data_IF_035702051198
#
_entry.id   IF_035702051198
#
_cell.length_a   1.000
_cell.length_b   1.000
_cell.length_c   1.000
_cell.angle_alpha   90.00
_cell.angle_beta   90.00
_cell.angle_gamma   90.00
#
_symmetry.space_group_name_H-M   'P 1'
#
loop_
_entity.id
_entity.type
_entity.pdbx_description
1 polymer ?
#
# COMPACT_ATOMS: atom_id res chain seq x y z
N UNK A 1 -23.08 -7.60 -1.73
CA UNK A 1 -22.11 -6.67 -1.58
C UNK A 1 -21.09 -6.92 -2.38
N UNK A 2 -20.64 -5.71 -3.10
CA UNK A 2 -19.43 -5.81 -4.05
C UNK A 2 -18.19 -6.09 -3.74
N UNK A 3 -17.25 -6.41 -4.63
CA UNK A 3 -16.15 -6.53 -4.35
C UNK A 3 -15.40 -4.93 -3.70
N UNK A 4 -14.64 -5.20 -2.65
CA UNK A 4 -14.19 -3.43 -1.92
C UNK A 4 -12.36 -3.87 -2.70
N UNK A 5 -12.35 -2.65 -3.28
CA UNK A 5 -11.07 -2.49 -3.88
C UNK A 5 -10.03 -2.14 -2.82
N UNK A 6 -8.91 -2.62 -2.31
CA UNK A 6 -8.34 -2.17 -1.07
C UNK A 6 -6.63 -2.31 -2.38
N UNK A 7 -6.21 -0.99 -1.61
CA UNK A 7 -4.18 -1.48 -2.25
C UNK A 7 -3.67 -1.93 -0.66
N UNK A 8 -2.85 -2.67 -0.96
CA UNK A 8 -1.70 -3.17 -0.17
C UNK A 8 -1.11 -2.36 -0.14
N UNK A 9 -0.39 -1.33 1.28
CA UNK A 9 1.34 -0.35 0.79
C UNK A 9 1.90 -1.21 1.51
N UNK A 10 3.17 -1.87 0.42
CA UNK A 10 4.56 -2.31 1.77
C UNK A 10 5.71 -1.69 0.65
N UNK A 11 6.52 -2.59 1.68
CA UNK A 11 8.05 -1.91 1.68
C UNK A 11 8.23 -0.71 2.42
N UNK A 12 8.73 0.59 1.54
CA UNK A 12 9.32 1.61 2.15
C UNK A 12 10.70 1.87 2.03
N UNK A 13 10.64 3.21 2.28
CA UNK A 13 12.50 4.04 2.00
C UNK A 13 12.93 4.03 3.50
N UNK A 14 13.12 2.37 4.61
CA UNK A 14 13.33 2.55 5.78
C UNK A 14 14.20 0.94 6.17
N UNK A 15 14.88 1.08 6.85
CA UNK A 15 15.45 -0.49 7.27
C UNK A 15 14.56 -1.54 7.09
N UNK A 16 13.20 -1.41 8.02
CA UNK A 16 12.04 -2.31 7.88
C UNK A 16 11.75 -2.72 6.37
N UNK A 17 12.04 -2.54 5.57
CA UNK A 17 11.24 -2.59 4.07
C UNK A 17 11.68 -4.64 4.27
N UNK A 18 12.20 -5.27 4.83
CA UNK A 18 11.70 -6.63 4.31
C UNK A 18 10.88 -7.39 5.54
N UNK A 19 10.77 -6.62 6.52
CA UNK A 19 9.52 -6.87 7.39
C UNK A 19 8.37 -6.60 7.13
N UNK A 20 8.43 -5.79 6.44
CA UNK A 20 7.36 -5.21 5.72
C UNK A 20 6.59 -5.61 4.45
N UNK A 21 7.64 -6.25 3.70
CA UNK A 21 7.25 -7.16 2.02
C UNK A 21 6.40 -8.45 3.25
N UNK A 22 6.82 -9.02 4.17
CA UNK A 22 6.38 -9.96 5.15
C UNK A 22 4.87 -9.55 5.51
N UNK A 23 5.19 -8.08 6.35
CA UNK A 23 3.52 -7.86 6.81
C UNK A 23 2.62 -8.01 5.68
N UNK A 24 3.22 -7.14 4.27
CA UNK A 24 2.40 -7.32 3.14
C UNK A 24 1.83 -8.57 2.57
N UNK A 25 2.52 -9.39 2.11
CA UNK A 25 2.37 -10.86 1.79
C UNK A 25 1.09 -11.32 2.88
N UNK A 26 1.00 -11.54 3.95
CA UNK A 26 0.31 -11.86 4.81
C UNK A 26 -1.22 -11.55 5.18
N UNK A 27 -1.00 -10.06 5.01
CA UNK A 27 -2.31 -9.15 4.87
C UNK A 27 -3.21 -9.46 3.27
N UNK A 28 -2.44 -9.29 2.21
CA UNK A 28 -2.72 -9.74 0.79
C UNK A 28 -3.09 -11.23 0.79
N UNK A 29 -2.79 -11.94 1.36
CA UNK A 29 -3.25 -13.38 1.52
C UNK A 29 -4.81 -13.28 2.15
N UNK A 30 -4.71 -12.66 3.53
CA UNK A 30 -5.49 -12.74 4.09
C UNK A 30 -7.07 -12.19 3.69
N UNK A 31 -6.47 -10.71 3.15
CA UNK A 31 -7.68 -9.97 2.53
C UNK A 31 -8.64 -10.77 0.87
N UNK A 32 -7.25 -11.60 0.69
CA UNK A 32 -8.06 -12.76 -0.64
C UNK A 32 -8.71 -13.55 -0.23
N UNK A 33 -8.51 -13.86 0.88
CA UNK A 33 -9.54 -15.18 1.28
C UNK A 33 -10.81 -14.81 1.96
N UNK A 34 -11.36 -12.97 2.07
CA UNK A 34 -12.65 -12.47 2.32
C UNK A 34 -13.04 -11.87 1.18
N UNK A 35 -12.66 -12.30 -0.61
CA UNK A 35 -13.21 -11.69 -1.72
C UNK A 35 -12.72 -10.71 -2.00
N UNK A 36 -11.97 -9.40 -1.19
CA UNK A 36 -11.49 -8.47 -1.66
C UNK A 36 -10.39 -8.24 -2.55
N UNK A 37 -10.14 -7.62 -3.84
CA UNK A 37 -10.22 -7.26 -4.86
C UNK A 37 -8.75 -6.33 -4.09
N UNK A 38 -7.39 -6.91 -4.27
CA UNK A 38 -5.97 -6.28 -4.09
C UNK A 38 -5.02 -6.13 -5.12
N UNK A 39 -5.34 -4.85 -4.78
CA UNK A 39 -3.71 -4.03 -5.38
C UNK A 39 -2.58 -4.08 -4.23
N UNK A 40 -1.54 -4.98 -5.11
CA UNK A 40 -0.14 -4.26 -4.27
C UNK A 40 0.98 -3.75 -4.92
N UNK A 41 0.80 -2.90 -3.93
CA UNK A 41 1.31 -1.48 -4.19
C UNK A 41 2.48 -1.77 -3.53
N UNK A 42 4.24 -2.08 -3.96
CA UNK A 42 5.38 -1.84 -3.42
C UNK A 42 6.03 -0.36 -3.43
N UNK A 43 6.12 0.06 -2.49
CA UNK A 43 7.22 1.12 -2.21
C UNK A 43 8.84 0.74 -2.16
N UNK A 44 9.65 1.47 -3.14
CA UNK A 44 10.69 0.99 -3.01
C UNK A 44 11.47 1.67 -2.02
N UNK A 45 12.79 1.40 -1.73
CA UNK A 45 13.79 2.09 -0.84
C UNK A 45 13.89 3.33 -1.18
N UNK A 46 13.56 3.42 -2.48
CA UNK A 46 14.01 5.04 -2.82
C UNK A 46 12.68 6.21 -3.00
N UNK A 47 11.31 5.24 -2.74
CA UNK A 47 10.46 5.97 -2.04
C UNK A 47 9.32 5.82 -3.61
N UNK A 48 9.85 5.46 -4.85
CA UNK A 48 8.98 4.91 -5.66
C UNK A 48 8.07 3.96 -5.33
N UNK A 49 6.71 4.16 -6.02
CA UNK A 49 5.57 3.21 -6.29
C UNK A 49 5.47 2.72 -7.37
N UNK A 50 5.36 1.23 -6.64
CA UNK A 50 5.42 0.23 -8.12
C UNK A 50 4.69 -0.71 -7.71
N UNK A 51 3.92 -0.89 -9.30
CA UNK A 51 2.90 -2.14 -9.22
C UNK A 51 3.53 -2.69 -10.22
N UNK A 52 3.43 -4.02 -10.28
CA UNK A 52 3.83 -5.52 -10.88
C UNK A 52 5.14 -4.88 -11.19
N UNK A 53 6.03 -4.44 -10.61
CA UNK A 53 7.55 -4.00 -11.15
C UNK A 53 7.91 -2.68 -11.86
N UNK A 54 6.50 -1.55 -11.76
CA UNK A 54 6.52 -0.92 -12.77
C UNK A 54 6.30 0.16 -12.01
N UNK A 55 7.16 1.14 -11.67
CA UNK A 55 6.79 2.68 -11.51
C UNK A 55 5.84 3.11 -11.84
N UNK A 56 4.57 3.13 -11.22
CA UNK A 56 3.98 4.29 -11.44
C UNK A 56 3.48 5.86 -10.51
N UNK A 57 3.07 6.45 -11.07
CA UNK A 57 2.59 7.66 -10.34
C UNK A 57 1.64 7.56 -9.17
N UNK A 58 1.66 7.84 -8.25
CA UNK A 58 0.61 7.60 -6.97
C UNK A 58 -0.74 7.86 -7.49
N UNK A 59 -1.01 8.87 -8.31
CA UNK A 59 -2.47 8.92 -8.80
C UNK A 59 -3.09 7.57 -9.75
N UNK A 60 -1.96 7.16 -10.66
CA UNK A 60 -2.40 5.10 -11.31
C UNK A 60 -2.19 4.62 -10.39
N UNK A 61 -1.53 4.68 -9.69
CA UNK A 61 -1.12 3.33 -8.06
C UNK A 61 -2.48 3.40 -7.67
N UNK A 62 -3.30 4.56 -7.71
CA UNK A 62 -4.31 5.07 -6.65
C UNK A 62 -5.57 4.98 -7.41
N UNK A 63 -5.89 4.65 -8.63
CA UNK A 63 -6.62 4.67 -9.60
C UNK A 63 -7.70 3.87 -8.95
N UNK A 64 -8.85 3.98 -8.96
CA UNK A 64 -10.15 3.08 -7.81
C UNK A 64 -10.06 1.87 -7.45
N UNK A 65 -9.42 2.97 -6.02
CA UNK A 65 -9.03 2.57 -4.96
C UNK A 65 -10.24 2.53 -4.03
N UNK A 66 -10.62 1.52 -3.32
CA UNK A 66 -11.76 2.31 -2.26
C UNK A 66 -11.37 2.46 -0.71
N UNK A 67 -10.23 1.75 -0.06
CA UNK A 67 -9.29 1.87 0.76
C UNK A 67 -8.14 1.12 0.76
N UNK A 68 -7.06 2.06 1.52
CA UNK A 68 -5.53 1.46 1.46
C UNK A 68 -5.04 1.02 2.97
N UNK A 69 -5.01 -0.01 3.01
CA UNK A 69 -4.24 -1.31 3.61
C UNK A 69 -2.50 -0.50 4.05
N UNK A 70 -1.94 -0.15 4.95
CA UNK A 70 -0.65 0.49 5.29
C UNK A 70 0.32 -0.77 5.58
N UNK A 71 0.77 -1.68 5.17
CA UNK A 71 1.68 -2.18 5.96
C UNK A 71 3.09 -1.90 5.54
N UNK A 72 3.30 -0.62 6.12
CA UNK A 72 4.75 -0.32 5.95
C UNK A 72 5.53 -0.02 7.23
N UNK A 73 6.31 -0.56 8.23
CA UNK A 73 6.93 0.21 8.88
C UNK A 73 8.23 1.09 8.92
N UNK A 74 8.80 1.43 9.52
CA UNK A 74 8.76 2.93 9.51
C UNK A 74 9.15 3.92 9.55
N UNK A 75 10.32 5.37 9.20
CA UNK A 75 9.80 6.70 9.65
C UNK A 75 8.66 7.05 7.91
N UNK A 76 8.77 6.27 7.33
CA UNK A 76 7.91 6.79 5.93
C UNK A 76 6.40 6.53 6.14
N UNK A 77 6.07 5.58 6.76
CA UNK A 77 4.48 4.99 7.60
C UNK A 77 4.57 5.71 8.61
N UNK A 78 5.67 6.19 10.34
CA UNK A 78 5.17 6.46 11.23
C UNK A 78 5.02 7.47 11.50
N UNK A 79 5.91 8.69 10.19
CA UNK A 79 6.22 9.85 10.48
C UNK A 79 5.08 10.81 9.74
N UNK A 80 4.07 9.83 9.28
CA UNK A 80 2.83 10.44 8.46
C UNK A 80 2.61 10.97 7.20
N UNK A 81 3.81 10.69 6.67
CA UNK A 81 4.60 10.96 5.33
C UNK A 81 3.53 10.25 4.22
N UNK A 82 3.27 8.95 4.56
CA UNK A 82 2.25 8.08 3.65
C UNK A 82 0.84 9.08 4.22
N UNK A 83 0.23 9.12 4.94
CA UNK A 83 -0.88 9.15 5.44
C UNK A 83 -1.09 10.97 4.79
N UNK A 84 -0.09 11.60 4.89
CA UNK A 84 -0.41 13.08 3.88
C UNK A 84 -0.84 12.95 2.43
N UNK A 85 -0.05 11.94 1.75
CA UNK A 85 -0.12 11.30 0.68
C UNK A 85 -1.67 11.23 0.46
N UNK A 86 -1.89 10.14 1.16
CA UNK A 86 -3.50 9.32 1.21
C UNK A 86 -4.57 10.43 1.30
N UNK A 87 -4.14 10.92 2.44
CA UNK A 87 -5.31 12.22 2.86
C UNK A 87 -5.34 13.53 1.42
N UNK A 88 -4.60 13.66 0.78
CA UNK A 88 -4.46 14.36 -0.70
C UNK A 88 -5.39 13.60 -1.59
N UNK A 89 -5.12 12.10 -1.99
CA UNK A 89 -5.81 11.45 -2.35
C UNK A 89 -7.01 11.37 -1.90
N UNK A 90 -7.86 11.55 -0.74
CA UNK A 90 -9.36 11.47 -0.22
C UNK A 90 -9.41 10.33 -0.36
N UNK A 91 -8.59 9.00 0.37
CA UNK A 91 -8.73 8.05 0.89
C UNK A 91 -8.41 7.29 2.00
N UNK A 92 -9.23 6.80 2.21
CA UNK A 92 -9.32 5.88 3.60
C UNK A 92 -8.12 4.90 3.85
N UNK A 93 -7.89 5.03 4.84
CA UNK A 93 -6.53 4.09 5.21
C UNK A 93 -6.32 3.52 6.57
N UNK A 94 -5.97 2.37 7.02
CA UNK A 94 -5.83 1.84 8.28
C UNK A 94 -4.52 1.50 8.44
#
# INVERSE_FOLDING_TARGET
MDNLRIAVLRGGPSDEYAVSMKTGTAVIDSLRRQNASIRDIVVSREGEWLEEGKVKSIDKALTSIDVVFIAMHGAYSEDGEVQKILHRQHLPFT
#
